data_IF_920849246625
#
_entry.id   IF_920849246625
#
_cell.length_a   1.000
_cell.length_b   1.000
_cell.length_c   1.000
_cell.angle_alpha   90.00
_cell.angle_beta   90.00
_cell.angle_gamma   90.00
#
_symmetry.space_group_name_H-M   'P 1'
#
loop_
_entity.id
_entity.type
_entity.pdbx_description
1 polymer ?
#
# COMPACT_ATOMS: atom_id res chain seq x y z
N UNK A 1 -2.89 56.62 -28.95
CA UNK A 1 -1.76 56.57 -27.92
C UNK A 1 -2.11 54.96 -27.04
N UNK A 2 -2.09 54.27 -26.84
CA UNK A 2 -1.93 53.51 -26.05
C UNK A 2 -0.62 53.77 -25.00
N UNK A 3 -0.63 54.36 -24.36
CA UNK A 3 0.53 54.50 -23.11
C UNK A 3 1.24 53.47 -23.16
N UNK A 4 2.65 53.40 -22.93
CA UNK A 4 3.82 52.19 -22.33
C UNK A 4 2.98 52.09 -20.95
N UNK A 5 2.38 52.52 -20.14
CA UNK A 5 1.48 52.04 -18.91
C UNK A 5 0.74 51.42 -19.42
N UNK A 6 -0.05 51.56 -20.21
CA UNK A 6 -1.13 50.52 -20.20
C UNK A 6 -0.77 49.01 -20.65
N UNK A 7 0.55 49.19 -21.72
CA UNK A 7 1.48 47.92 -21.64
C UNK A 7 2.13 47.25 -20.87
N UNK A 8 2.68 47.71 -19.73
CA UNK A 8 3.40 47.48 -18.66
C UNK A 8 1.93 46.95 -17.60
N UNK A 9 1.06 47.67 -17.66
CA UNK A 9 -0.06 47.10 -16.54
C UNK A 9 -0.08 45.67 -17.05
N UNK A 10 -1.25 45.67 -18.27
CA UNK A 10 -1.09 44.11 -18.83
C UNK A 10 -0.09 43.26 -18.42
N UNK A 11 1.13 43.33 -18.70
CA UNK A 11 1.99 42.58 -18.80
C UNK A 11 2.19 41.91 -17.43
N UNK A 12 2.28 42.95 -16.28
CA UNK A 12 2.60 42.88 -14.77
C UNK A 12 1.04 42.02 -14.60
N UNK A 13 0.17 42.63 -14.83
CA UNK A 13 -1.09 41.92 -14.66
C UNK A 13 -1.52 40.67 -15.04
N UNK A 14 -0.83 39.85 -15.80
CA UNK A 14 -1.02 38.47 -16.62
C UNK A 14 0.06 37.92 -16.09
N UNK A 15 1.07 38.33 -15.76
CA UNK A 15 2.42 37.74 -14.92
C UNK A 15 2.11 37.12 -13.67
N UNK A 16 1.58 38.39 -12.83
CA UNK A 16 0.36 38.04 -11.59
C UNK A 16 -0.58 36.86 -11.70
N UNK A 17 -1.25 37.13 -12.76
CA UNK A 17 -2.32 35.81 -12.94
C UNK A 17 -1.96 34.85 -12.99
N UNK A 18 -0.51 34.08 -13.98
CA UNK A 18 0.11 33.12 -14.00
C UNK A 18 0.41 32.59 -12.62
N UNK A 19 1.33 33.37 -12.27
CA UNK A 19 1.32 33.01 -11.18
C UNK A 19 0.56 32.36 -9.62
N UNK A 20 -0.65 33.10 -9.70
CA UNK A 20 -1.56 32.75 -8.72
C UNK A 20 -2.52 31.75 -9.33
N UNK A 21 -1.94 31.26 -10.37
CA UNK A 21 -2.80 30.64 -11.21
C UNK A 21 -1.72 29.15 -11.22
N UNK A 22 -0.41 29.18 -11.32
CA UNK A 22 0.57 27.84 -11.06
C UNK A 22 0.47 28.01 -9.37
N UNK A 23 0.41 29.00 -8.49
CA UNK A 23 -0.08 28.54 -6.76
C UNK A 23 -1.13 28.04 -6.58
N UNK A 24 -1.87 28.12 -7.38
CA UNK A 24 -3.66 27.52 -7.25
C UNK A 24 -3.57 25.97 -7.46
N UNK A 25 -2.70 25.79 -8.39
CA UNK A 25 -2.59 24.49 -9.06
C UNK A 25 -1.82 23.88 -8.27
N UNK A 26 -0.79 24.24 -7.90
CA UNK A 26 0.50 23.64 -7.08
C UNK A 26 -0.51 23.15 -5.78
N UNK A 27 -1.00 24.43 -5.04
CA UNK A 27 -1.75 24.09 -3.75
C UNK A 27 -3.16 23.12 -4.03
N UNK A 28 -3.42 22.89 -4.92
CA UNK A 28 -4.60 21.99 -5.29
C UNK A 28 -4.24 20.43 -5.08
N UNK A 29 -3.32 20.38 -5.73
CA UNK A 29 -2.61 18.94 -5.94
C UNK A 29 -1.76 18.75 -4.51
N UNK A 30 -0.97 19.49 -3.85
CA UNK A 30 -0.74 19.33 -2.45
C UNK A 30 -1.77 19.06 -1.39
N UNK A 31 -2.98 19.22 -1.42
CA UNK A 31 -4.48 19.39 -0.68
C UNK A 31 -4.96 18.40 -1.02
N UNK A 32 -5.13 17.93 -2.46
CA UNK A 32 -5.91 16.63 -2.83
C UNK A 32 -4.63 15.12 -2.68
N UNK A 33 -3.76 15.54 -2.40
CA UNK A 33 -2.62 14.68 -1.90
C UNK A 33 -3.00 13.86 0.21
N UNK A 34 -2.94 14.92 0.58
CA UNK A 34 -3.09 15.33 2.01
C UNK A 34 -4.77 14.87 2.23
N UNK A 35 -5.59 15.29 1.83
CA UNK A 35 -7.13 14.66 1.88
C UNK A 35 -7.35 13.59 1.47
N UNK A 36 -6.59 12.49 0.65
CA UNK A 36 -6.43 11.22 0.70
C UNK A 36 -5.41 10.07 1.60
N UNK A 37 -4.73 10.95 2.97
CA UNK A 37 -4.48 10.47 3.98
C UNK A 37 -5.66 10.00 4.73
N UNK A 38 -5.66 8.62 4.75
CA UNK A 38 -7.01 8.28 5.74
C UNK A 38 -6.59 8.64 6.77
N UNK A 39 -6.98 9.88 7.54
CA UNK A 39 -6.81 9.79 9.22
C UNK A 39 -7.25 8.06 9.75
N UNK A 40 -5.64 8.18 10.48
CA UNK A 40 -5.60 6.46 11.35
C UNK A 40 -7.06 6.16 12.28
N UNK A 41 -7.78 5.23 11.64
CA UNK A 41 -8.94 4.87 12.50
C UNK A 41 -8.93 4.45 13.48
N UNK A 42 -9.38 5.75 14.24
CA UNK A 42 -9.47 5.43 15.77
C UNK A 42 -10.54 4.06 16.25
N UNK A 43 -10.80 3.10 15.11
CA UNK A 43 -11.24 2.15 15.46
C UNK A 43 -9.98 0.73 15.61
N UNK A 44 -8.97 1.01 15.11
CA UNK A 44 -7.94 0.10 15.25
C UNK A 44 -6.94 0.14 16.56
N UNK A 45 -7.10 1.37 17.09
CA UNK A 45 -6.90 1.57 18.65
C UNK A 45 -7.54 1.27 19.54
N UNK A 46 -9.03 0.78 19.12
CA UNK A 46 -9.87 0.11 20.66
C UNK A 46 -9.73 -1.15 20.01
N UNK A 47 -9.48 -1.49 19.22
CA UNK A 47 -9.02 -3.39 19.19
C UNK A 47 -7.73 -4.06 20.01
N UNK A 48 -6.60 -2.96 19.67
CA UNK A 48 -5.53 -3.58 20.54
C UNK A 48 -5.46 -3.41 21.73
N UNK A 49 -6.68 -1.74 22.51
CA UNK A 49 -6.62 -2.13 23.71
C UNK A 49 -7.28 -2.96 24.57
N UNK A 50 -8.40 -3.66 23.92
CA UNK A 50 -9.40 -4.47 23.93
C UNK A 50 -7.97 -6.36 24.43
N UNK A 51 -7.36 -5.95 23.36
CA UNK A 51 -6.81 -7.52 22.88
C UNK A 51 -5.54 -7.31 23.74
N UNK A 52 -4.56 -6.39 24.32
CA UNK A 52 -3.90 -6.32 25.78
C UNK A 52 -4.77 -6.44 27.51
N UNK A 53 -5.76 -5.81 26.92
CA UNK A 53 -6.62 -6.48 28.45
C UNK A 53 -7.02 -7.72 28.43
N UNK A 54 -6.97 -8.46 27.64
CA UNK A 54 -7.37 -9.87 27.97
C UNK A 54 -6.69 -10.86 27.79
N UNK A 55 -4.86 -10.40 27.75
CA UNK A 55 -3.50 -11.25 28.18
C UNK A 55 -2.97 -11.31 30.01
N UNK A 56 -3.55 -9.63 30.60
CA UNK A 56 -2.87 -9.54 31.27
C UNK A 56 -4.02 -10.18 32.86
N UNK A 57 -3.71 -11.48 32.88
CA UNK A 57 -4.31 -11.99 34.37
C UNK A 57 -3.72 -13.40 34.74
N UNK A 58 -3.14 -13.93 35.44
CA UNK A 58 -2.07 -14.22 36.03
C UNK A 58 -2.03 -15.53 36.47
N UNK A 59 -0.61 -16.45 36.09
CA UNK A 59 -0.14 -17.81 36.51
C UNK A 59 1.39 -17.93 36.20
N UNK A 60 2.06 -18.66 36.94
CA UNK A 60 3.43 -18.61 37.28
C UNK A 60 4.46 -18.96 37.08
N UNK A 61 5.89 -18.54 37.55
CA UNK A 61 6.92 -19.59 37.65
C UNK A 61 8.31 -19.45 36.53
N UNK A 62 9.04 -19.02 37.00
CA UNK A 62 10.54 -18.78 37.29
C UNK A 62 11.28 -19.71 36.34
N UNK A 63 12.50 -19.52 35.64
CA UNK A 63 13.88 -19.81 35.95
C UNK A 63 14.56 -19.13 34.66
N UNK A 64 15.68 -18.21 35.35
CA UNK A 64 16.20 -17.53 34.27
C UNK A 64 17.98 -18.16 34.77
N UNK A 65 18.09 -17.87 33.08
CA UNK A 65 19.99 -17.68 32.82
C UNK A 65 19.97 -17.32 31.63
N UNK A 66 21.38 -16.72 31.06
CA UNK A 66 21.35 -15.89 30.14
C UNK A 66 21.96 -16.43 28.75
N UNK A 67 21.56 -16.47 27.66
CA UNK A 67 22.35 -16.68 26.31
C UNK A 67 22.62 -15.37 25.55
N UNK A 68 24.38 -15.00 25.31
CA UNK A 68 25.11 -14.03 25.00
C UNK A 68 23.98 -13.92 23.47
N UNK A 69 24.12 -12.03 23.05
CA UNK A 69 23.47 -11.85 21.78
C UNK A 69 24.84 -11.99 21.01
N UNK A 70 24.65 -13.23 20.11
CA UNK A 70 24.87 -13.95 18.65
C UNK A 70 24.09 -12.73 17.89
N UNK A 71 24.40 -11.83 17.30
CA UNK A 71 23.71 -10.58 16.15
C UNK A 71 23.64 -11.59 15.00
N UNK A 72 23.02 -12.59 14.88
CA UNK A 72 22.09 -13.40 13.95
C UNK A 72 21.38 -12.77 13.69
N UNK A 73 20.78 -12.47 12.04
CA UNK A 73 19.52 -11.79 12.02
C UNK A 73 19.41 -13.44 11.55
N UNK A 74 17.72 -13.88 11.93
CA UNK A 74 17.35 -15.10 11.81
C UNK A 74 16.95 -15.09 9.72
N UNK A 75 17.44 -15.67 8.79
CA UNK A 75 17.10 -15.57 7.97
C UNK A 75 15.47 -16.70 8.32
N UNK A 76 14.80 -16.05 8.57
CA UNK A 76 13.43 -17.17 8.67
C UNK A 76 13.06 -17.69 7.76
N UNK A 77 12.79 -19.01 7.31
CA UNK A 77 12.45 -19.40 6.34
C UNK A 77 10.42 -19.61 6.95
N UNK A 78 10.12 -18.74 7.53
CA UNK A 78 8.89 -18.11 7.54
C UNK A 78 8.52 -17.75 6.68
N UNK A 79 6.94 -18.58 6.13
CA UNK A 79 6.27 -17.84 5.05
C UNK A 79 5.75 -16.87 5.29
N UNK A 80 5.78 -15.99 4.48
CA UNK A 80 5.47 -14.45 4.92
C UNK A 80 3.91 -14.26 5.19
N UNK A 81 3.72 -13.63 6.04
CA UNK A 81 2.63 -13.54 7.11
C UNK A 81 1.72 -12.73 7.21
N UNK A 82 2.43 -11.42 6.18
CA UNK A 82 2.31 -9.60 6.19
C UNK A 82 1.97 -9.37 4.65
N UNK A 83 0.63 -9.14 3.90
CA UNK A 83 1.21 -8.28 2.55
C UNK A 83 1.36 -6.45 3.37
N UNK A 84 2.32 -6.01 2.88
CA UNK A 84 2.46 -4.50 2.95
C UNK A 84 2.40 -3.96 1.67
N UNK A 85 1.45 -2.80 1.85
CA UNK A 85 1.89 -1.71 0.97
C UNK A 85 2.89 -1.16 1.02
N UNK A 86 4.07 -1.13 -0.47
CA UNK A 86 5.44 -0.20 -0.71
C UNK A 86 5.07 1.04 -1.12
N UNK A 87 4.44 1.31 -1.47
CA UNK A 87 3.99 2.69 -2.95
C UNK A 87 2.33 2.48 -3.33
N UNK A 88 2.00 3.54 -3.21
CA UNK A 88 0.96 4.10 -3.79
C UNK A 88 -0.36 4.85 -2.83
N UNK A 89 -1.30 4.78 -3.60
CA UNK A 89 -2.61 5.58 -2.23
C UNK A 89 -2.77 4.59 -0.78
N UNK A 90 -2.59 3.44 -1.09
CA UNK A 90 -2.31 2.96 0.44
C UNK A 90 -1.11 2.21 1.07
N UNK A 91 0.33 3.21 0.80
CA UNK A 91 1.62 2.75 1.09
C UNK A 91 1.02 2.83 2.83
N UNK A 92 2.23 1.96 3.36
CA UNK A 92 2.06 1.71 4.75
C UNK A 92 1.25 0.92 5.57
N UNK A 93 0.32 0.56 4.46
CA UNK A 93 -0.97 -0.29 4.39
C UNK A 93 -0.37 -1.88 4.70
N UNK A 94 -0.69 -2.57 5.78
CA UNK A 94 -0.47 -4.00 5.94
C UNK A 94 -1.74 -4.68 5.86
N UNK A 95 -1.62 -5.89 5.17
CA UNK A 95 -2.81 -6.98 5.60
C UNK A 95 -2.46 -8.27 6.14
N UNK A 96 -2.89 -8.81 6.85
CA UNK A 96 -2.66 -10.00 7.24
C UNK A 96 -3.09 -11.42 6.57
N UNK A 97 -1.82 -12.08 6.25
CA UNK A 97 -2.51 -12.96 5.46
C UNK A 97 -2.82 -13.90 5.67
N UNK A 98 -4.15 -13.88 6.55
CA UNK A 98 -4.76 -14.68 7.43
C UNK A 98 -5.86 -15.15 6.09
N UNK A 99 -5.56 -16.42 5.96
CA UNK A 99 -6.03 -16.91 4.99
C UNK A 99 -5.50 -17.93 3.81
N UNK A 100 -6.23 -18.31 3.20
CA UNK A 100 -5.73 -19.25 1.92
C UNK A 100 -6.15 -18.52 0.58
N UNK A 101 -6.43 -17.27 0.85
CA UNK A 101 -6.65 -16.67 -0.49
C UNK A 101 -6.83 -15.19 -0.03
N UNK A 102 -6.27 -13.81 -0.80
CA UNK A 102 -6.49 -12.69 -0.89
C UNK A 102 -6.63 -12.51 -2.09
N UNK A 103 -7.74 -11.60 -2.20
CA UNK A 103 -8.17 -11.03 -3.82
C UNK A 103 -7.73 -9.43 -3.46
N UNK A 104 -7.20 -8.59 -4.93
CA UNK A 104 -6.59 -7.54 -5.00
C UNK A 104 -7.45 -6.90 -6.29
N UNK A 105 -8.21 -5.76 -5.87
CA UNK A 105 -9.02 -5.37 -6.64
C UNK A 105 -9.83 -3.92 -6.15
N UNK A 106 -10.50 -3.14 -7.23
CA UNK A 106 -11.04 -1.92 -7.14
C UNK A 106 -12.85 -2.47 -6.66
N UNK A 107 -13.22 -3.69 -6.70
CA UNK A 107 -14.59 -3.91 -5.45
C UNK A 107 -14.58 -4.08 -4.26
N UNK A 108 -15.56 -3.64 -3.85
CA UNK A 108 -15.39 -3.39 -1.84
C UNK A 108 -15.30 -5.06 -1.66
N UNK A 109 -15.90 -6.00 -2.73
CA UNK A 109 -15.76 -7.71 -2.18
C UNK A 109 -14.34 -8.09 -2.40
N UNK A 110 -13.39 -7.65 -2.17
CA UNK A 110 -11.62 -7.63 -2.35
C UNK A 110 -11.14 -7.51 -0.75
N UNK A 111 -10.66 -8.36 -1.02
CA UNK A 111 -10.12 -7.84 1.03
C UNK A 111 -8.93 -7.16 0.77
N UNK A 112 -8.36 -6.90 -0.30
CA UNK A 112 -7.54 -5.71 -0.67
C UNK A 112 -8.35 -5.24 -1.59
N UNK A 113 -9.27 -3.40 -1.30
CA UNK A 113 -9.62 -2.63 -2.21
C UNK A 113 -8.88 -1.73 -2.51
N UNK A 114 -8.75 -1.43 -4.15
CA UNK A 114 -7.49 -0.31 -4.60
C UNK A 114 -8.28 0.07 -4.88
N UNK A 115 -8.62 1.52 -4.66
CA UNK A 115 -9.24 2.25 -5.44
C UNK A 115 -8.31 3.21 -6.22
N UNK A 116 -8.64 2.85 -7.41
CA UNK A 116 -7.75 2.95 -8.48
C UNK A 116 -8.33 2.65 -10.10
N UNK A 117 -8.97 3.97 -10.63
CA UNK A 117 -8.91 3.66 -11.91
C UNK A 117 -8.19 2.76 -13.24
N UNK A 118 -7.69 1.97 -12.93
CA UNK A 118 -6.24 1.09 -13.34
C UNK A 118 -6.83 -0.14 -13.08
N UNK A 119 -7.27 -0.46 -11.86
CA UNK A 119 -7.50 -1.32 -11.49
C UNK A 119 -8.89 -1.88 -11.84
N UNK A 120 -9.22 -3.52 -12.72
CA UNK A 120 -10.15 -3.55 -12.49
C UNK A 120 -10.96 -4.25 -11.21
N UNK A 121 -11.90 -4.56 -11.49
CA UNK A 121 -12.93 -4.70 -10.22
C UNK A 121 -12.15 -5.93 -9.60
N UNK A 122 -12.15 -6.96 -10.06
CA UNK A 122 -10.82 -8.23 -9.42
C UNK A 122 -10.24 -8.41 -10.47
N UNK A 123 -8.85 -7.79 -10.02
CA UNK A 123 -7.31 -7.84 -10.72
C UNK A 123 -6.25 -8.94 -10.33
N UNK A 124 -6.67 -9.23 -9.21
CA UNK A 124 -4.89 -10.46 -9.17
C UNK A 124 -5.71 -10.70 -7.63
N UNK A 125 -5.25 -12.06 -7.46
CA UNK A 125 -5.38 -13.20 -6.36
C UNK A 125 -3.92 -13.09 -6.03
N UNK A 126 -3.99 -13.53 -4.60
CA UNK A 126 -2.79 -14.22 -3.92
C UNK A 126 -3.11 -14.99 -3.18
N UNK A 127 -2.68 -16.30 -3.42
CA UNK A 127 -3.09 -17.42 -2.58
C UNK A 127 -1.62 -18.21 -2.71
N UNK A 128 -2.55 -19.44 -1.53
CA UNK A 128 -1.51 -20.60 -1.14
C UNK A 128 -1.75 -21.29 -1.82
N UNK A 129 -0.80 -22.32 -3.23
CA UNK A 129 -0.25 -22.70 -3.91
C UNK A 129 -0.78 -24.34 -2.82
N UNK A 130 -2.05 -25.19 -3.38
CA UNK A 130 -1.96 -26.16 -2.98
C UNK A 130 -0.98 -27.71 -2.78
N UNK A 131 -0.49 -27.16 -4.24
CA UNK A 131 0.73 -28.47 -4.25
C UNK A 131 2.20 -28.16 -3.55
N UNK A 132 2.01 -27.02 -3.55
CA UNK A 132 3.82 -26.41 -3.20
C UNK A 132 3.88 -25.87 -1.48
N UNK A 133 2.45 -25.78 -1.54
CA UNK A 133 2.21 -24.69 0.08
C UNK A 133 2.63 -23.23 -0.18
N UNK A 134 3.15 -22.61 -1.07
CA UNK A 134 4.01 -21.13 -1.06
C UNK A 134 2.95 -20.99 -1.67
N UNK A 135 3.07 -19.06 -1.47
CA UNK A 135 2.41 -18.06 -1.87
C UNK A 135 2.66 -17.89 -3.37
N UNK A 136 1.32 -17.93 -3.97
CA UNK A 136 1.50 -17.57 -5.55
C UNK A 136 0.42 -16.65 -5.84
N UNK A 137 0.87 -15.67 -7.23
CA UNK A 137 -0.22 -14.77 -7.16
C UNK A 137 -0.69 -14.92 -9.01
N UNK A 138 -1.97 -14.62 -9.10
CA UNK A 138 -2.07 -14.88 -10.52
C UNK A 138 -3.20 -13.51 -10.60
N UNK A 139 -3.32 -13.01 -11.90
CA UNK A 139 -3.93 -12.06 -12.43
C UNK A 139 -5.07 -12.70 -13.24
N UNK A 140 -6.15 -12.06 -12.94
CA UNK A 140 -7.89 -12.36 -12.88
C UNK A 140 -8.67 -12.14 -14.16
N UNK A 141 -7.38 -11.62 -15.48
CA UNK A 141 -8.06 -11.19 -16.54
C UNK A 141 -7.90 -9.65 -16.39
N UNK A 142 -7.13 -8.52 -15.96
CA UNK A 142 -6.81 -7.57 -15.72
C UNK A 142 -6.93 -7.09 -16.79
N UNK A 143 -7.10 -5.23 -17.09
CA UNK A 143 -7.36 -5.18 -18.28
C UNK A 143 -5.64 -4.10 -18.63
N UNK A 144 -5.05 -3.90 -17.80
CA UNK A 144 -3.60 -3.37 -17.39
C UNK A 144 -2.98 -4.28 -17.23
N UNK A 145 -2.65 -5.49 -16.37
CA UNK A 145 -2.10 -6.79 -15.87
C UNK A 145 -1.81 -6.17 -14.74
N UNK A 146 -0.91 -7.59 -14.10
CA UNK A 146 0.11 -7.41 -12.98
C UNK A 146 1.34 -7.58 -13.60
N UNK A 147 2.38 -6.55 -12.51
CA UNK A 147 3.70 -6.54 -12.67
C UNK A 147 4.09 -7.36 -11.80
N UNK A 148 5.21 -8.30 -11.54
CA UNK A 148 6.14 -8.92 -10.82
C UNK A 148 7.36 -8.42 -10.73
N UNK A 149 8.14 -7.73 -10.13
CA UNK A 149 9.34 -7.68 -9.99
C UNK A 149 10.16 -7.12 -11.86
N UNK A 150 9.22 -6.21 -11.93
CA UNK A 150 9.35 -5.26 -13.00
C UNK A 150 8.80 -6.40 -14.36
N UNK A 151 8.60 -7.48 -14.66
CA UNK A 151 7.88 -8.56 -15.52
C UNK A 151 6.55 -8.22 -15.28
N UNK A 152 5.87 -8.46 -16.83
CA UNK A 152 4.34 -8.58 -16.52
C UNK A 152 3.92 -10.08 -16.41
N UNK A 153 3.23 -10.31 -15.22
CA UNK A 153 2.47 -11.59 -15.33
C UNK A 153 1.60 -12.18 -16.16
N UNK A 154 2.15 -13.50 -17.18
CA UNK A 154 1.35 -13.73 -17.95
C UNK A 154 0.35 -15.13 -17.14
N UNK A 155 1.00 -16.17 -16.49
CA UNK A 155 1.19 -17.16 -15.83
C UNK A 155 0.87 -17.30 -14.32
N UNK A 156 0.14 -17.63 -13.52
CA UNK A 156 -0.11 -18.11 -11.81
C UNK A 156 1.68 -18.27 -11.78
N UNK A 157 2.46 -17.73 -10.75
CA UNK A 157 3.31 -18.03 -10.57
C UNK A 157 3.66 -17.58 -9.08
N UNK A 158 4.81 -18.38 -8.19
CA UNK A 158 4.99 -18.14 -7.15
C UNK A 158 5.29 -17.27 -6.73
N UNK A 159 5.12 -16.32 -5.45
CA UNK A 159 5.59 -15.06 -5.00
C UNK A 159 6.17 -15.21 -3.80
N UNK A 160 7.55 -14.83 -3.98
CA UNK A 160 8.51 -14.63 -2.65
C UNK A 160 8.62 -13.59 -2.05
N UNK A 161 8.76 -13.71 -0.67
CA UNK A 161 8.87 -12.36 0.58
C UNK A 161 9.75 -11.40 -0.25
N UNK A 162 9.47 -10.35 0.23
CA UNK A 162 10.03 -9.41 -0.76
C UNK A 162 9.74 -8.79 -2.05
N UNK A 163 9.36 -9.32 -2.68
CA UNK A 163 8.92 -9.81 -4.29
C UNK A 163 8.16 -8.49 -4.40
N UNK A 164 8.59 -7.04 -5.15
CA UNK A 164 7.56 -6.19 -5.23
C UNK A 164 6.40 -6.64 -6.49
N UNK A 165 5.41 -6.36 -6.23
CA UNK A 165 4.03 -6.47 -7.01
C UNK A 165 3.73 -5.32 -7.83
N UNK A 166 3.25 -4.38 -8.54
CA UNK A 166 2.83 -3.39 -9.11
C UNK A 166 1.23 -3.78 -9.80
N UNK A 167 0.22 -3.16 -9.23
CA UNK A 167 -0.82 -3.11 -9.40
C UNK A 167 -1.51 -1.95 -9.69
N UNK A 168 -1.81 -1.21 -10.93
CA UNK A 168 -2.06 0.24 -10.89
C UNK A 168 -0.86 0.96 -10.73
N UNK A 169 -1.20 1.99 -10.04
CA UNK A 169 -0.18 2.97 -9.25
C UNK A 169 -0.11 1.96 -7.77
N UNK A 170 -0.56 1.22 -7.08
CA UNK A 170 -0.08 0.22 -6.30
C UNK A 170 0.97 -0.72 -6.28
N UNK A 171 2.20 -0.61 -5.39
CA UNK A 171 2.78 -1.41 -5.15
C UNK A 171 3.09 -2.09 -3.46
N UNK A 172 2.98 -3.52 -3.90
CA UNK A 172 3.27 -4.24 -2.63
C UNK A 172 3.89 -5.46 -2.23
N UNK A 173 4.36 -5.83 -1.11
CA UNK A 173 5.02 -7.14 -1.36
C UNK A 173 4.59 -7.82 -0.07
N UNK A 174 5.35 -9.21 -0.30
CA UNK A 174 5.10 -10.31 1.09
C UNK A 174 5.94 -10.28 2.01
N UNK A 175 5.81 -10.16 3.01
CA UNK A 175 6.86 -10.10 4.50
C UNK A 175 6.27 -11.26 5.85
#
# INVERSE_FOLDING_TARGET
>A
MLTELTFAILKYGFLILLWIFVACTVRSLYKDIETFSPRKSRAHRRKERRARKAVEAPAPVASAAPVIPTNEMPISNAKPTLLVVIDGPLAGSSVPLTGNTITLGRAASNTVVLDDEFVSSHHARVYTDPATGQWAIEDLGSTNGTVVNQQRLDAPMILGSRVPVRIGATTFELR
#
